data_IF_925625618116
#
_entry.id   IF_925625618116
#
_cell.length_a   1.000
_cell.length_b   1.000
_cell.length_c   1.000
_cell.angle_alpha   90.00
_cell.angle_beta   90.00
_cell.angle_gamma   90.00
#
_symmetry.space_group_name_H-M   'P 1'
#
loop_
_entity.id
_entity.type
_entity.pdbx_description
1 polymer ?
#
# COMPACT_ATOMS: atom_id res chain seq x y z
N UNK A 1 1.87 -9.86 11.85
CA UNK A 1 2.24 -8.81 11.44
C UNK A 1 3.63 -8.35 11.25
N UNK A 2 4.63 -8.18 10.92
CA UNK A 2 5.67 -7.49 10.84
C UNK A 2 6.10 -6.05 9.78
N UNK A 3 4.78 -5.15 9.79
CA UNK A 3 4.77 -4.12 9.44
C UNK A 3 5.71 -2.74 9.54
N UNK A 4 5.92 -2.01 8.92
CA UNK A 4 6.30 -0.78 9.49
C UNK A 4 4.83 0.16 8.89
N UNK A 5 4.28 0.87 9.58
CA UNK A 5 3.48 1.68 9.23
C UNK A 5 3.83 3.38 9.87
N UNK A 6 4.35 4.19 8.94
CA UNK A 6 4.86 5.49 9.08
C UNK A 6 3.67 6.52 9.08
N UNK A 7 4.10 7.60 10.05
CA UNK A 7 3.33 9.06 10.38
C UNK A 7 2.42 9.33 9.43
N UNK A 8 0.94 9.32 9.44
CA UNK A 8 0.34 10.04 8.55
C UNK A 8 -0.46 8.95 7.26
N UNK A 9 0.47 7.79 7.36
CA UNK A 9 -0.49 6.77 6.50
C UNK A 9 -1.63 6.46 7.26
N UNK A 10 -2.48 6.36 5.75
CA UNK A 10 -3.99 6.10 5.67
C UNK A 10 -4.02 4.78 5.08
N UNK A 11 -4.92 3.59 5.88
CA UNK A 11 -5.35 2.62 5.53
C UNK A 11 -7.04 2.56 6.25
N UNK A 12 -7.77 2.92 4.47
CA UNK A 12 -9.13 3.10 4.89
C UNK A 12 -9.68 1.27 4.81
N UNK A 13 -11.38 0.97 5.01
CA UNK A 13 -11.44 0.32 5.63
C UNK A 13 -11.59 -0.59 4.57
N UNK A 14 -11.47 -2.11 5.05
CA UNK A 14 -11.31 -3.34 3.95
C UNK A 14 -10.48 -3.08 3.43
N UNK A 15 -9.17 -2.17 3.91
CA UNK A 15 -8.12 -2.90 3.53
C UNK A 15 -7.48 -4.01 4.04
N UNK A 16 -6.42 -4.75 3.16
CA UNK A 16 -5.63 -5.88 3.84
C UNK A 16 -4.20 -5.68 3.47
N UNK A 17 -2.90 -5.69 4.32
CA UNK A 17 -2.22 -4.89 4.30
C UNK A 17 -1.15 -6.46 4.35
N UNK A 18 -1.18 -6.87 3.61
CA UNK A 18 0.19 -8.41 3.54
C UNK A 18 1.12 -8.20 4.81
N UNK A 19 2.11 -9.24 5.17
CA UNK A 19 2.75 -9.23 6.11
C UNK A 19 4.41 -8.46 5.39
N UNK A 20 5.09 -8.02 6.22
CA UNK A 20 6.80 -7.67 5.95
C UNK A 20 6.50 -6.24 4.99
N UNK A 21 5.62 -5.45 5.07
CA UNK A 21 5.18 -4.25 4.41
C UNK A 21 5.75 -3.15 4.92
N UNK A 22 6.20 -1.96 4.34
CA UNK A 22 6.54 -1.05 4.35
C UNK A 22 5.45 0.08 4.18
N UNK A 23 4.62 0.80 4.48
CA UNK A 23 3.76 1.91 4.33
C UNK A 23 4.40 3.14 4.83
N UNK A 24 4.82 3.63 4.06
CA UNK A 24 5.57 5.19 4.09
C UNK A 24 4.70 6.33 4.69
N UNK A 25 5.38 7.45 5.01
CA UNK A 25 4.87 8.55 5.60
C UNK A 25 4.02 9.10 4.23
N UNK A 26 2.48 9.37 4.63
CA UNK A 26 1.31 10.19 3.98
C UNK A 26 1.16 9.08 2.62
N UNK A 27 1.38 7.75 2.73
CA UNK A 27 0.90 6.71 2.07
C UNK A 27 -0.46 6.39 2.01
N UNK A 28 -1.03 6.21 1.32
CA UNK A 28 -2.81 6.02 1.23
C UNK A 28 -3.02 4.95 0.70
N UNK A 29 -3.76 4.00 1.50
CA UNK A 29 -4.23 2.67 0.75
C UNK A 29 -5.77 2.88 1.38
N UNK A 30 -6.57 3.09 0.21
CA UNK A 30 -8.08 3.39 -0.25
C UNK A 30 -8.66 1.85 0.19
N UNK A 31 -9.93 1.99 0.06
CA UNK A 31 -10.44 0.71 0.98
C UNK A 31 -10.85 -0.40 -0.42
N UNK A 32 -10.75 -1.42 0.31
CA UNK A 32 -10.73 -2.73 0.42
C UNK A 32 -9.34 -3.04 -0.65
N UNK A 33 -8.53 -1.93 -1.13
CA UNK A 33 -7.59 -2.55 -1.71
C UNK A 33 -6.53 -3.67 -1.06
N UNK A 34 -5.77 -4.38 -1.44
CA UNK A 34 -5.26 -5.48 -0.98
C UNK A 34 -3.46 -5.18 -1.57
N UNK A 35 -2.28 -5.15 -0.56
CA UNK A 35 -1.37 -5.21 -0.37
C UNK A 35 -0.73 -6.43 -0.32
N UNK A 36 0.10 -6.80 -1.04
CA UNK A 36 0.89 -8.09 -0.94
C UNK A 36 2.04 -8.11 0.20
N UNK A 37 2.49 -9.41 0.35
CA UNK A 37 3.71 -9.59 1.18
C UNK A 37 4.94 -8.72 0.66
N UNK A 38 5.48 -8.20 1.60
CA UNK A 38 6.95 -7.52 1.76
C UNK A 38 7.11 -6.13 0.70
N UNK A 39 5.69 -5.99 0.61
CA UNK A 39 5.55 -4.37 -0.74
C UNK A 39 6.19 -3.15 0.20
N UNK A 40 6.91 -2.60 -0.57
CA UNK A 40 7.10 -0.45 -0.40
C UNK A 40 6.72 -0.06 -0.80
N UNK A 41 6.00 0.85 0.13
CA UNK A 41 4.48 1.77 -0.16
C UNK A 41 5.39 2.74 -0.06
N UNK A 42 5.63 3.67 -1.15
CA UNK A 42 6.89 5.30 -1.10
C UNK A 42 5.86 6.24 -0.48
N UNK A 43 6.34 7.19 0.17
CA UNK A 43 5.66 8.19 0.49
C UNK A 43 4.83 8.88 -0.18
N UNK A 44 3.51 9.48 0.36
CA UNK A 44 2.65 10.18 -0.71
C UNK A 44 2.08 8.99 -1.95
N UNK A 45 2.46 7.89 -1.39
CA UNK A 45 1.86 6.97 -2.52
C UNK A 45 0.16 6.67 -2.71
N UNK A 46 -0.46 6.71 -3.10
CA UNK A 46 -1.72 6.34 -3.67
C UNK A 46 -2.17 5.21 -4.04
N UNK A 47 -2.66 4.25 -3.18
CA UNK A 47 -3.36 2.82 -3.76
C UNK A 47 -4.97 3.20 -4.03
N UNK A 48 -5.55 2.97 -4.97
CA UNK A 48 -6.78 3.17 -5.64
C UNK A 48 -7.62 1.93 -4.94
N UNK A 49 -9.17 2.74 -4.77
CA UNK A 49 -10.06 1.71 -3.93
C UNK A 49 -9.94 -0.04 -4.80
N UNK A 50 -10.29 -0.60 -4.10
CA UNK A 50 -10.48 -2.11 -4.59
C UNK A 50 -9.36 -2.78 -5.43
N UNK A 51 -8.11 -1.85 -5.63
CA UNK A 51 -6.89 -2.31 -6.68
C UNK A 51 -5.86 -3.94 -5.54
N UNK A 52 -5.45 -4.19 -6.43
CA UNK A 52 -4.46 -5.47 -5.93
C UNK A 52 -2.96 -5.22 -6.45
N UNK A 53 -1.64 -4.94 -5.11
CA UNK A 53 -0.47 -4.80 -5.36
C UNK A 53 0.51 -6.10 -5.03
N UNK A 54 0.87 -6.51 -5.93
CA UNK A 54 1.80 -7.99 -5.57
C UNK A 54 2.19 -7.56 -5.02
N UNK A 55 3.21 -8.91 -4.48
CA UNK A 55 4.02 -9.21 -3.47
C UNK A 55 5.29 -8.82 -4.05
N UNK A 56 6.20 -8.23 -2.96
CA UNK A 56 7.40 -7.42 -3.26
C UNK A 56 7.27 -6.47 -4.34
N UNK A 57 6.45 -5.96 -4.33
CA UNK A 57 6.23 -4.47 -5.22
C UNK A 57 6.87 -3.66 -5.00
N UNK A 58 7.39 -2.50 -5.65
CA UNK A 58 7.45 -1.18 -5.20
C UNK A 58 6.95 -0.46 -5.57
N UNK A 59 6.30 0.57 -4.95
CA UNK A 59 5.44 1.29 -5.31
C UNK A 59 6.37 3.35 -4.87
N UNK A 60 6.78 3.70 -5.97
CA UNK A 60 7.53 4.80 -5.94
C UNK A 60 6.85 5.77 -4.98
N UNK A 61 7.48 7.29 -4.28
CA UNK A 61 7.08 8.27 -4.24
C UNK A 61 5.96 8.39 -4.56
N UNK A 62 5.02 9.19 -4.02
CA UNK A 62 3.54 9.96 -5.45
C UNK A 62 3.57 9.22 -5.95
N UNK A 63 3.59 8.15 -6.30
CA UNK A 63 2.74 6.85 -7.67
C UNK A 63 1.32 6.98 -7.06
N UNK A 64 0.58 6.91 -8.15
CA UNK A 64 -0.88 6.39 -7.91
C UNK A 64 -0.98 5.03 -8.64
N UNK A 65 -1.50 4.27 -8.01
CA UNK A 65 -1.60 2.70 -8.12
C UNK A 65 -3.20 2.63 -8.32
N UNK A 66 -3.89 2.60 -9.94
CA UNK A 66 -5.20 2.72 -10.41
C UNK A 66 -5.64 1.54 -10.79
N UNK A 67 -4.92 0.48 -11.63
CA UNK A 67 -4.65 -0.79 -11.55
C UNK A 67 -4.23 -1.52 -10.69
N UNK A 68 -4.57 -3.25 -11.17
CA UNK A 68 -4.18 -4.18 -10.47
C UNK A 68 -2.15 -4.36 -10.87
N UNK A 69 -1.49 -4.66 -9.98
CA UNK A 69 -0.36 -5.02 -10.19
C UNK A 69 -0.22 -6.49 -10.43
N UNK A 70 -0.08 -7.15 -11.49
CA UNK A 70 0.66 -8.70 -11.37
C UNK A 70 1.99 -9.07 -11.05
#
# INVERSE_FOLDING_TARGET
SNCVINSRALIEHDAVVGQHCHVSTSATINGAARIGDGCFLGSGSVVREGVTVADNSFVPMGERVIADQG
#
